data_IF_419934841708
#
_entry.id   IF_419934841708
#
_cell.length_a   1.000
_cell.length_b   1.000
_cell.length_c   1.000
_cell.angle_alpha   90.00
_cell.angle_beta   90.00
_cell.angle_gamma   90.00
#
_symmetry.space_group_name_H-M   'P 1'
#
loop_
_entity.id
_entity.type
_entity.pdbx_description
1 polymer ?
#
# COMPACT_ATOMS: atom_id res chain seq x y z
N UNK A 1 -36.22 -19.07 -2.07
CA UNK A 1 -34.62 -18.51 -2.73
C UNK A 1 -34.48 -17.77 -1.64
N UNK A 2 -33.60 -17.73 -0.40
CA UNK A 2 -33.43 -16.63 0.35
C UNK A 2 -33.13 -15.42 0.06
N UNK A 3 -33.34 -14.50 0.19
CA UNK A 3 -32.22 -13.25 0.22
C UNK A 3 -31.33 -13.13 1.36
N UNK A 4 -30.27 -13.61 0.73
CA UNK A 4 -28.59 -13.45 1.90
C UNK A 4 -28.63 -11.58 1.44
N UNK A 5 -28.95 -11.10 2.63
CA UNK A 5 -28.83 -9.39 2.99
C UNK A 5 -27.28 -9.70 3.04
N UNK A 6 -26.57 -9.57 2.24
CA UNK A 6 -24.79 -9.40 2.23
C UNK A 6 -24.89 -7.95 3.12
N UNK A 7 -24.67 -8.19 4.57
CA UNK A 7 -23.99 -7.20 5.10
C UNK A 7 -23.30 -6.07 5.54
N UNK A 8 -22.46 -6.13 3.78
CA UNK A 8 -21.19 -5.42 3.73
C UNK A 8 -21.13 -5.04 2.53
N UNK A 9 -20.05 -4.22 1.71
CA UNK A 9 -19.87 -3.41 0.43
C UNK A 9 -19.80 -4.37 -0.47
N UNK A 10 -20.37 -4.21 -1.46
CA UNK A 10 -20.49 -5.28 -2.49
C UNK A 10 -19.16 -5.99 -3.05
N UNK A 11 -18.97 -6.95 -3.44
CA UNK A 11 -17.93 -7.06 -3.56
C UNK A 11 -17.03 -6.75 -4.84
N UNK A 12 -17.51 -6.11 -5.39
CA UNK A 12 -16.86 -5.06 -6.78
C UNK A 12 -16.07 -3.91 -5.80
N UNK A 13 -16.93 -3.06 -4.58
CA UNK A 13 -16.45 -2.15 -4.35
C UNK A 13 -15.28 -2.45 -3.38
N UNK A 14 -15.16 -3.77 -2.46
CA UNK A 14 -14.42 -4.23 -2.02
C UNK A 14 -13.15 -4.30 -2.64
N UNK A 15 -13.30 -4.67 -3.77
CA UNK A 15 -12.37 -4.90 -4.98
C UNK A 15 -11.25 -3.66 -4.99
N UNK A 16 -12.27 -2.26 -5.51
CA UNK A 16 -12.41 -1.39 -5.78
C UNK A 16 -11.08 -0.11 -4.40
N UNK A 17 -11.36 -0.61 -3.41
CA UNK A 17 -11.24 0.10 -2.11
C UNK A 17 -9.97 -0.50 -1.63
N UNK A 18 -9.93 -1.89 -1.91
CA UNK A 18 -8.63 -2.65 -1.50
C UNK A 18 -7.44 -2.21 -2.25
N UNK A 19 -7.68 -2.03 -3.52
CA UNK A 19 -6.55 -1.56 -4.88
C UNK A 19 -7.01 -0.36 -4.66
N UNK A 20 -7.31 0.44 -3.85
CA UNK A 20 -7.39 2.37 -4.44
C UNK A 20 -6.22 2.59 -2.79
N UNK A 21 -6.32 1.98 -2.19
CA UNK A 21 -5.65 2.06 -0.42
C UNK A 21 -4.21 1.49 -0.93
N UNK A 22 -4.19 0.51 -0.90
CA UNK A 22 -2.92 -0.53 -1.51
C UNK A 22 -1.78 0.98 -2.71
N UNK A 23 -2.27 1.37 -3.59
CA UNK A 23 -2.09 2.46 -4.26
C UNK A 23 -1.46 3.81 -3.41
N UNK A 24 -2.56 3.85 -2.78
CA UNK A 24 -2.37 5.32 -2.21
C UNK A 24 -1.27 5.33 -0.90
N UNK A 25 -1.29 4.25 -0.05
CA UNK A 25 -0.05 4.21 0.72
C UNK A 25 0.85 3.36 0.09
N UNK A 26 0.93 2.88 -1.10
CA UNK A 26 2.31 3.14 -1.92
C UNK A 26 3.13 4.31 -2.28
N UNK A 27 2.59 5.10 -2.38
CA UNK A 27 2.84 6.60 -3.12
C UNK A 27 3.09 7.26 -1.80
N UNK A 28 2.42 6.84 -0.92
CA UNK A 28 2.49 8.00 0.42
C UNK A 28 3.58 7.53 1.61
N UNK A 29 4.36 5.78 1.14
CA UNK A 29 5.62 5.28 1.48
C UNK A 29 6.65 6.18 0.80
N UNK A 30 6.60 6.07 -0.45
CA UNK A 30 7.73 6.94 -1.78
C UNK A 30 8.12 8.21 -0.80
N UNK A 31 7.19 9.27 -0.51
CA UNK A 31 7.17 10.39 -0.33
C UNK A 31 7.78 10.53 1.28
N UNK A 32 7.50 9.30 2.31
CA UNK A 32 8.33 9.10 3.26
C UNK A 32 9.67 8.67 3.31
N UNK A 33 9.69 7.79 2.38
CA UNK A 33 11.07 7.51 2.16
C UNK A 33 12.13 8.58 1.53
N UNK A 34 11.62 8.95 0.46
CA UNK A 34 12.02 10.65 0.34
C UNK A 34 12.29 11.34 1.38
N UNK A 35 11.37 11.76 1.90
CA UNK A 35 11.55 12.54 3.45
C UNK A 35 12.43 12.14 4.88
N UNK A 36 12.57 10.90 4.82
CA UNK A 36 13.00 10.16 6.26
C UNK A 36 14.81 9.63 5.77
N UNK A 37 14.55 9.37 4.78
CA UNK A 37 16.06 8.60 4.34
C UNK A 37 16.46 10.03 3.17
N UNK A 38 15.70 10.49 2.38
CA UNK A 38 16.60 11.42 1.33
C UNK A 38 16.42 11.09 0.18
N UNK A 39 16.86 11.57 -1.05
CA UNK A 39 16.64 11.31 -2.39
C UNK A 39 17.69 11.50 -3.36
N UNK A 40 18.93 11.41 -2.72
CA UNK A 40 20.20 11.43 -2.80
C UNK A 40 20.16 9.46 -3.16
N UNK A 41 21.93 9.51 -4.30
CA UNK A 41 22.26 8.10 -4.81
C UNK A 41 22.42 6.68 -3.96
N UNK A 42 22.78 7.59 -2.13
CA UNK A 42 22.70 6.68 -0.73
C UNK A 42 21.19 6.37 -0.79
N UNK A 43 20.33 6.61 -0.93
CA UNK A 43 18.67 6.35 -0.52
C UNK A 43 18.66 5.31 -1.65
N UNK A 44 18.87 5.61 -2.47
CA UNK A 44 18.60 4.35 -3.42
C UNK A 44 18.81 2.91 -3.32
N UNK A 45 19.67 2.77 -2.37
CA UNK A 45 20.64 1.65 -1.68
C UNK A 45 20.24 1.00 -0.64
N UNK A 46 19.06 2.02 0.17
CA UNK A 46 18.87 1.78 1.88
C UNK A 46 18.15 1.23 2.06
N UNK A 47 18.46 0.27 3.01
CA UNK A 47 17.69 -0.67 3.56
C UNK A 47 16.14 -0.29 4.61
N UNK A 48 16.56 0.95 4.69
CA UNK A 48 15.86 1.44 5.48
C UNK A 48 14.45 1.96 5.10
N UNK A 49 14.45 1.91 3.63
CA UNK A 49 13.25 2.43 3.13
C UNK A 49 12.51 1.26 2.61
N UNK A 50 13.33 0.22 2.35
CA UNK A 50 11.94 -0.90 2.33
C UNK A 50 11.27 -1.56 3.90
N UNK A 51 12.00 -1.02 5.17
CA UNK A 51 11.32 -1.34 6.32
C UNK A 51 9.96 -0.02 6.79
N UNK A 52 10.13 0.96 5.62
CA UNK A 52 8.61 2.06 5.43
C UNK A 52 7.98 1.36 5.00
N UNK A 53 8.39 0.42 3.88
CA UNK A 53 7.30 -0.34 3.06
C UNK A 53 6.91 -1.54 4.04
N UNK A 54 7.22 -2.16 4.21
CA UNK A 54 6.87 -2.96 5.17
C UNK A 54 5.94 -2.38 6.31
N UNK A 55 6.17 -1.31 7.24
CA UNK A 55 5.66 -0.95 8.40
C UNK A 55 4.19 -0.39 7.46
N UNK A 56 4.50 0.02 6.28
CA UNK A 56 3.06 0.49 5.88
C UNK A 56 2.00 -0.36 5.59
N UNK A 57 2.85 -1.47 4.70
CA UNK A 57 2.02 -2.84 4.40
C UNK A 57 1.26 -3.55 5.48
N UNK A 58 2.05 -3.77 6.70
CA UNK A 58 1.53 -4.18 7.91
C UNK A 58 0.52 -3.33 8.44
N UNK A 59 0.78 -1.73 8.49
CA UNK A 59 -0.30 -0.72 8.77
C UNK A 59 -1.60 -0.72 8.26
N UNK A 60 -1.73 -1.24 6.83
CA UNK A 60 -2.35 -0.96 6.15
C UNK A 60 -3.71 -2.22 6.31
N UNK A 61 -3.37 -3.43 7.15
CA UNK A 61 -4.51 -4.04 7.49
C UNK A 61 -5.39 -3.82 8.62
N UNK A 62 -5.01 -2.92 9.85
CA UNK A 62 -5.91 -2.59 10.15
C UNK A 62 -6.79 -1.48 9.85
N UNK A 63 -6.25 -0.69 9.18
CA UNK A 63 -7.02 0.89 8.50
C UNK A 63 -7.83 -0.26 7.19
N UNK A 64 -8.23 -1.18 6.90
CA UNK A 64 -9.05 -2.02 5.83
C UNK A 64 -10.32 -2.52 7.00
N UNK A 65 -9.82 -3.07 7.75
CA UNK A 65 -10.90 -3.42 9.10
C UNK A 65 -11.75 -1.81 9.58
N UNK A 66 -11.07 -1.08 9.70
CA UNK A 66 -11.41 0.22 10.19
C UNK A 66 -13.11 0.95 8.76
N UNK A 67 -12.82 0.95 7.55
CA UNK A 67 -13.10 0.99 6.77
C UNK A 67 -14.33 0.08 6.47
N UNK A 68 -14.14 -1.34 7.39
CA UNK A 68 -15.62 -2.25 6.84
C UNK A 68 -14.78 -2.90 6.05
N UNK A 69 -13.82 -3.74 5.61
CA UNK A 69 -13.34 -4.65 4.67
C UNK A 69 -13.25 -5.87 5.56
N UNK A 70 -13.95 -6.80 5.54
CA UNK A 70 -13.26 -8.28 6.39
C UNK A 70 -12.13 -8.53 6.16
N UNK A 71 -10.88 -8.32 6.79
CA UNK A 71 -9.64 -8.80 6.20
C UNK A 71 -9.29 -10.15 6.52
N UNK A 72 -10.56 -10.44 7.84
CA UNK A 72 -10.71 -12.08 8.34
C UNK A 72 -10.80 -12.95 7.58
N UNK A 73 -11.80 -12.62 6.28
CA UNK A 73 -11.84 -13.17 5.07
C UNK A 73 -10.75 -13.52 3.94
N UNK A 74 -9.50 -12.72 4.11
CA UNK A 74 -8.37 -12.86 3.35
C UNK A 74 -7.52 -13.74 2.99
N UNK A 75 -7.64 -14.38 1.85
CA UNK A 75 -6.88 -15.33 1.74
C UNK A 75 -5.45 -14.44 1.09
N UNK A 76 -4.34 -15.94 1.05
CA UNK A 76 -2.48 -15.57 0.99
C UNK A 76 -2.57 -15.13 -0.40
N UNK A 77 -3.70 -15.17 -1.01
CA UNK A 77 -3.55 -14.45 -2.55
C UNK A 77 -4.07 -12.34 -2.45
N UNK A 78 -4.91 -12.39 -1.53
CA UNK A 78 -5.27 -11.01 -1.13
C UNK A 78 -4.18 -10.47 -0.26
N UNK A 79 -3.46 -11.30 0.75
CA UNK A 79 -2.64 -10.13 1.43
C UNK A 79 -1.49 -10.42 0.46
N UNK A 80 -1.40 -11.35 -0.21
CA UNK A 80 0.23 -10.63 -1.30
C UNK A 80 -0.36 -9.86 -2.72
N UNK A 81 -1.66 -9.35 -2.67
CA UNK A 81 -1.77 -8.32 -3.62
C UNK A 81 -1.87 -7.04 -3.48
N UNK A 82 -2.18 -6.85 -1.45
CA UNK A 82 -1.64 -5.38 -0.86
C UNK A 82 -0.26 -5.48 -0.67
N UNK A 83 0.72 -6.29 -0.76
CA UNK A 83 1.95 -6.10 -0.28
C UNK A 83 2.62 -5.68 -1.76
N UNK A 84 2.23 -6.86 -2.80
CA UNK A 84 2.94 -6.63 -4.18
C UNK A 84 2.01 -4.88 -4.42
N UNK A 85 1.10 -4.53 -4.75
CA UNK A 85 0.61 -3.71 -5.14
C UNK A 85 1.15 -2.18 -4.53
N UNK A 86 1.39 -2.35 -3.32
CA UNK A 86 1.97 -1.17 -2.22
C UNK A 86 3.30 -1.15 -2.64
N UNK A 87 3.83 -1.89 -2.80
CA UNK A 87 4.93 -1.83 -3.63
C UNK A 87 5.67 -1.71 -4.61
N UNK A 88 4.88 -2.04 -5.81
CA UNK A 88 4.65 -1.76 -7.22
C UNK A 88 4.66 -0.25 -7.21
N UNK A 89 3.73 0.12 -6.27
CA UNK A 89 3.36 1.80 -6.38
C UNK A 89 4.50 2.43 -6.49
N UNK A 90 4.92 2.29 -4.83
CA UNK A 90 6.25 2.58 -3.94
C UNK A 90 7.82 3.01 -4.86
N UNK A 91 7.85 1.49 -5.29
CA UNK A 91 9.09 1.50 -6.34
C UNK A 91 9.45 2.47 -7.26
N UNK A 92 7.86 2.58 -8.32
CA UNK A 92 7.97 3.37 -9.57
C UNK A 92 7.60 4.85 -8.45
N UNK A 93 7.21 4.89 -7.98
CA UNK A 93 7.00 6.67 -7.22
C UNK A 93 7.96 7.30 -6.92
N UNK A 94 9.24 6.02 -5.79
CA UNK A 94 10.41 6.53 -4.99
C UNK A 94 11.37 6.58 -6.41
N UNK A 95 11.13 5.92 -7.47
CA UNK A 95 12.57 5.60 -8.03
C UNK A 95 12.33 7.14 -9.10
N UNK A 96 11.21 7.21 -9.46
CA UNK A 96 10.79 8.81 -10.32
C UNK A 96 11.40 10.32 -9.18
N UNK A 97 11.29 10.12 -8.15
CA UNK A 97 11.80 11.04 -7.43
C UNK A 97 13.08 10.98 -7.11
N UNK A 98 14.07 9.97 -7.07
CA UNK A 98 15.15 9.94 -6.86
C UNK A 98 16.00 10.10 -8.41
N UNK A 99 15.02 9.84 -9.52
CA UNK A 99 15.65 10.20 -11.09
C UNK A 99 15.61 11.33 -11.21
N UNK A 100 14.81 12.49 -11.15
CA UNK A 100 14.38 13.56 -11.46
C UNK A 100 14.97 14.53 -10.12
N UNK A 101 15.77 13.88 -8.96
CA UNK A 101 16.45 14.69 -8.11
C UNK A 101 15.66 15.60 -7.59
N UNK A 102 14.39 15.54 -7.05
CA UNK A 102 13.27 15.94 -6.00
C UNK A 102 13.47 16.00 -4.68
N UNK A 103 13.53 17.67 -4.52
CA UNK A 103 13.76 18.07 -2.91
C UNK A 103 12.59 17.88 -2.51
N UNK A 104 12.53 17.21 -0.80
CA UNK A 104 11.55 16.96 -0.08
C UNK A 104 11.77 16.96 1.61
#
# INVERSE_FOLDING_TARGET
MATETQSGLSDHIRGITVTTLACLAGVAAAVASGSIVGTDAAAATSRQTLMIVAGLVVLQFPVLRVVGIDVSDFGAKDYLYVAFMTFALWFITFGIILTEGVAL
#
